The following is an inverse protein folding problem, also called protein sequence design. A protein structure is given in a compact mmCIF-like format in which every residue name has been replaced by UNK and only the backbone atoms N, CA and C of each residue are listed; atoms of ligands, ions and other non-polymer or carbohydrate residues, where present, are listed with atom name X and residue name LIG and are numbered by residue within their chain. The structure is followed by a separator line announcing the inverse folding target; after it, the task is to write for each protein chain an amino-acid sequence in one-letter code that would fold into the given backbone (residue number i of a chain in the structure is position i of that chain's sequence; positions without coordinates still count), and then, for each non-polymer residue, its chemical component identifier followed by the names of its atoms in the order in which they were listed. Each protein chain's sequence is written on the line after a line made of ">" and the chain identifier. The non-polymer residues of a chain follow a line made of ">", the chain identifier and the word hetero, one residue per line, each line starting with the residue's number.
data_IF_478168301396
#
_entry.id   IF_478168301396
#
_cell.length_a   1.000
_cell.length_b   1.000
_cell.length_c   1.000
_cell.angle_alpha   90.00
_cell.angle_beta   90.00
_cell.angle_gamma   90.00
#
_symmetry.space_group_name_H-M   'P 1'
#
loop_
_entity.id
_entity.type
_entity.pdbx_description
1 polymer ?
#
# COMPACT_ATOMS: atom_id res chain seq x y z
N UNK A 1 -12.48 -0.39 -7.80
CA UNK A 1 -12.21 -1.81 -7.17
C UNK A 1 -13.84 -2.08 -6.31
N UNK A 2 -13.83 -3.32 -5.46
CA UNK A 2 -14.90 -3.55 -4.90
C UNK A 2 -14.67 -3.72 -3.41
N UNK A 3 -15.62 -3.18 -2.99
CA UNK A 3 -15.57 -2.74 -0.89
C UNK A 3 -15.18 -4.04 -0.86
N UNK A 4 -15.64 -5.52 -0.85
CA UNK A 4 -14.91 -7.02 -0.16
C UNK A 4 -13.33 -6.86 -0.85
N UNK A 5 -12.76 -6.24 -1.96
CA UNK A 5 -11.37 -6.34 -2.29
C UNK A 5 -10.53 -5.29 -1.90
N UNK A 6 -11.47 -4.24 -1.26
CA UNK A 6 -10.75 -3.46 -0.42
C UNK A 6 -10.67 -3.23 1.19
N UNK A 7 -11.59 -4.38 1.41
CA UNK A 7 -11.40 -4.46 3.02
C UNK A 7 -10.53 -5.60 3.20
N UNK A 8 -9.67 -6.45 2.03
CA UNK A 8 -9.37 -7.53 2.45
C UNK A 8 -7.62 -7.01 2.14
N UNK A 9 -7.39 -5.55 1.35
CA UNK A 9 -6.29 -4.85 0.81
C UNK A 9 -5.62 -4.00 2.23
N UNK A 10 -6.98 -3.40 3.19
CA UNK A 10 -6.68 -2.76 4.36
C UNK A 10 -6.11 -3.94 5.15
N UNK A 11 -6.87 -5.32 5.15
CA UNK A 11 -6.33 -6.17 6.36
C UNK A 11 -5.31 -7.10 6.04
N UNK A 12 -4.85 -7.14 5.03
CA UNK A 12 -3.67 -7.20 4.14
C UNK A 12 -2.22 -6.27 4.57
N UNK A 13 -2.59 -4.87 4.23
CA UNK A 13 -1.94 -3.84 5.15
C UNK A 13 -1.59 -3.84 6.40
N UNK A 14 -2.67 -3.76 7.44
CA UNK A 14 -2.31 -3.57 8.98
C UNK A 14 -1.55 -4.73 9.15
N UNK A 15 -1.69 -6.04 8.80
CA UNK A 15 -1.14 -7.36 8.62
C UNK A 15 0.47 -7.16 8.60
N UNK A 16 0.53 -6.94 7.53
CA UNK A 16 2.23 -6.52 7.46
C UNK A 16 2.93 -5.50 8.05
N UNK A 17 2.24 -4.25 8.24
CA UNK A 17 2.70 -3.29 8.83
C UNK A 17 2.79 -4.23 10.95
N UNK A 18 1.97 -4.59 10.93
CA UNK A 18 1.69 -4.99 12.09
C UNK A 18 3.05 -6.36 12.49
N UNK A 19 3.55 -6.73 11.58
CA UNK A 19 4.67 -7.83 11.33
C UNK A 19 5.77 -6.96 10.78
N UNK A 20 6.11 -5.72 10.97
CA UNK A 20 7.21 -4.89 10.77
C UNK A 20 7.34 -4.33 9.36
N UNK A 21 6.76 -4.56 8.05
CA UNK A 21 6.71 -4.25 7.00
C UNK A 21 6.55 -2.89 7.23
N UNK A 22 7.87 -2.37 6.31
CA UNK A 22 7.42 -0.83 6.03
C UNK A 22 7.04 -0.52 4.53
N UNK A 23 6.07 0.21 4.23
CA UNK A 23 5.69 0.34 2.86
C UNK A 23 6.51 1.83 2.55
N UNK A 24 7.02 1.98 1.62
CA UNK A 24 7.26 3.06 1.02
C UNK A 24 6.84 3.58 -0.57
N UNK A 25 6.56 4.72 -0.89
CA UNK A 25 5.95 5.45 -1.97
C UNK A 25 6.74 6.70 -2.29
N UNK A 26 7.24 6.83 -3.59
CA UNK A 26 7.75 7.78 -4.44
C UNK A 26 7.64 7.85 -6.35
N UNK A 27 7.59 8.76 -6.22
CA UNK A 27 7.69 9.33 -8.11
C UNK A 27 8.59 9.61 -8.77
N UNK A 28 8.11 10.13 -9.84
CA UNK A 28 8.84 11.48 -10.67
C UNK A 28 8.44 12.93 -10.43
N UNK A 29 7.47 13.10 -9.43
CA UNK A 29 6.43 14.13 -8.81
C UNK A 29 6.22 14.20 -7.26
N UNK A 30 6.29 12.97 -6.76
CA UNK A 30 6.13 12.85 -5.07
C UNK A 30 7.45 12.35 -4.90
N UNK A 31 8.38 13.09 -3.35
CA UNK A 31 9.21 13.09 -2.85
C UNK A 31 8.97 11.20 -2.27
N UNK A 32 10.12 10.49 -2.44
CA UNK A 32 10.08 8.99 -1.45
C UNK A 32 9.82 9.44 -0.30
N UNK A 33 8.58 8.85 0.38
CA UNK A 33 8.32 8.79 2.05
C UNK A 33 7.89 6.98 2.76
N UNK A 34 8.21 6.82 3.64
CA UNK A 34 7.17 5.72 4.45
C UNK A 34 6.14 5.91 4.66
N UNK A 35 4.71 5.50 4.16
CA UNK A 35 3.41 5.05 3.92
C UNK A 35 3.16 5.08 5.38
N UNK A 36 2.51 5.99 5.89
CA UNK A 36 2.01 5.66 7.64
C UNK A 36 0.58 5.36 7.56
N UNK A 37 -0.16 5.84 6.60
CA UNK A 37 -1.55 5.51 6.12
C UNK A 37 -2.04 5.52 4.64
N UNK A 38 -2.33 4.66 4.53
CA UNK A 38 -3.70 4.05 3.30
C UNK A 38 -4.45 3.91 3.24
N UNK A 39 -5.80 4.50 2.60
CA UNK A 39 -6.76 4.21 2.26
C UNK A 39 -6.91 3.75 0.58
N UNK A 40 -7.89 2.77 0.31
CA UNK A 40 -8.20 1.88 -1.06
C UNK A 40 -9.89 2.65 -1.43
N UNK A 41 -9.82 2.96 -2.47
CA UNK A 41 -11.44 4.00 -3.07
C UNK A 41 -12.25 2.67 -3.51
N UNK A 42 -13.25 3.07 -4.29
CA UNK A 42 -14.20 2.47 -5.26
C UNK A 42 -13.87 2.67 -6.37
N UNK A 43 -12.64 4.02 -6.84
CA UNK A 43 -13.17 4.67 -7.68
C UNK A 43 -11.34 4.14 -8.49
N UNK A 44 -10.49 3.11 -7.78
CA UNK A 44 -9.27 3.51 -8.61
C UNK A 44 -8.04 4.47 -7.91
N UNK A 45 -8.88 4.92 -6.80
CA UNK A 45 -7.66 6.02 -5.97
C UNK A 45 -7.19 5.31 -4.73
N UNK A 46 -5.99 5.46 -4.67
CA UNK A 46 -5.18 5.08 -3.34
C UNK A 46 -4.83 6.50 -2.57
N UNK A 47 -5.48 6.76 -1.07
CA UNK A 47 -4.90 7.94 -0.92
C UNK A 47 -3.85 7.52 0.43
N UNK A 48 -2.70 8.17 0.51
CA UNK A 48 -1.59 8.01 1.45
C UNK A 48 -1.09 9.16 2.23
N UNK A 49 -1.07 8.70 3.57
CA UNK A 49 -0.21 9.55 4.40
C UNK A 49 1.31 9.05 4.51
N UNK A 50 2.20 9.92 4.02
CA UNK A 50 3.61 9.97 4.09
C UNK A 50 4.37 10.47 5.16
N UNK A 51 5.34 9.81 5.38
CA UNK A 51 6.65 10.48 6.87
C UNK A 51 5.74 10.98 7.99
N UNK A 52 4.04 10.89 8.02
CA UNK A 52 3.31 11.22 8.84
C UNK A 52 3.33 12.59 8.63
N UNK A 53 3.10 12.84 7.70
CA UNK A 53 3.33 14.84 7.36
C UNK A 53 2.34 15.43 5.99
N UNK A 54 2.18 14.35 5.37
CA UNK A 54 2.07 14.39 3.73
C UNK A 54 1.04 13.55 3.20
N UNK A 55 -0.14 13.95 3.18
CA UNK A 55 -1.45 13.64 2.48
C UNK A 55 -0.89 13.55 0.86
N UNK A 56 -1.06 12.45 0.56
CA UNK A 56 -0.91 12.37 -1.46
C UNK A 56 -2.25 11.92 -1.82
N UNK A 57 -3.19 12.08 -2.58
CA UNK A 57 -4.33 11.14 -4.19
C UNK A 57 -3.07 10.88 -4.84
N UNK A 58 -2.97 9.28 -5.50
CA UNK A 58 -2.66 8.83 -6.68
C UNK A 58 -3.54 7.98 -6.88
N UNK A 59 -3.51 7.45 -8.41
CA UNK A 59 -4.40 6.35 -9.05
C UNK A 59 -3.99 4.44 -8.45
N UNK A 60 -4.29 3.86 -8.68
CA UNK A 60 -4.15 2.78 -8.26
C UNK A 60 -3.27 2.02 -8.88
N UNK A 61 -2.82 2.34 -10.35
CA UNK A 61 -1.96 2.16 -11.64
C UNK A 61 -0.65 2.62 -10.85
N UNK A 62 -0.92 4.16 -10.75
CA UNK A 62 0.91 4.86 -9.89
C UNK A 62 0.95 4.14 -8.73
N UNK A 63 0.27 4.04 -8.03
CA UNK A 63 0.63 3.14 -6.46
C UNK A 63 1.41 1.43 -7.02
N UNK A 64 0.47 0.80 -7.83
CA UNK A 64 1.57 -0.42 -7.84
C UNK A 64 2.42 -0.38 -8.56
N UNK A 65 3.26 0.99 -9.41
CA UNK A 65 4.27 0.63 -10.23
C UNK A 65 5.04 1.33 -9.36
N UNK A 66 5.25 2.52 -8.33
CA UNK A 66 5.86 3.13 -7.40
C UNK A 66 5.73 2.57 -5.98
N UNK A 67 4.93 1.79 -5.29
CA UNK A 67 5.19 1.24 -4.01
C UNK A 67 6.22 0.39 -3.65
N UNK A 68 6.74 -0.10 -2.72
CA UNK A 68 8.05 -0.95 -2.41
C UNK A 68 7.95 -1.33 -0.57
N UNK A 69 7.92 -2.29 -0.71
CA UNK A 69 8.43 -2.75 1.20
C UNK A 69 9.78 -3.26 1.36
N UNK A 70 9.88 -2.68 2.45
CA UNK A 70 11.01 -3.20 3.39
C UNK A 70 10.65 -4.29 4.76
N UNK A 71 11.30 -4.83 4.97
CA UNK A 71 11.19 -5.36 6.58
C UNK A 71 10.40 -7.03 5.88
N UNK A 72 10.08 -7.50 4.66
CA UNK A 72 9.92 -8.73 4.06
C UNK A 72 10.66 -10.09 4.42
N UNK A 73 10.36 -10.88 5.32
CA UNK A 73 10.69 -12.10 5.85
C UNK A 73 10.03 -13.28 5.87
N UNK A 74 10.40 -14.36 5.77
CA UNK A 74 9.60 -15.94 5.80
C UNK A 74 8.25 -15.80 6.07
N UNK A 75 7.61 -14.97 7.50
CA UNK A 75 6.77 -14.72 8.01
C UNK A 75 6.00 -14.24 7.42
N UNK A 76 6.18 -13.14 6.89
CA UNK A 76 5.48 -12.28 6.03
C UNK A 76 4.96 -12.26 4.31
N UNK A 77 5.85 -13.17 3.63
CA UNK A 77 6.13 -13.51 2.14
C UNK A 77 4.40 -13.83 1.90
N UNK A 78 3.73 -15.09 2.47
CA UNK A 78 2.45 -15.26 2.10
C UNK A 78 1.57 -13.77 2.06
N UNK A 79 1.43 -13.10 3.50
CA UNK A 79 1.04 -12.24 3.23
C UNK A 79 0.81 -11.13 1.90
N UNK A 80 2.42 -10.15 2.07
CA UNK A 80 2.70 -9.63 0.91
C UNK A 80 2.77 -9.96 -0.49
N UNK A 81 2.60 -11.22 -0.59
CA UNK A 81 1.69 -11.83 -1.94
C UNK A 81 0.18 -11.51 -2.11
N UNK A 82 0.01 -12.18 -1.35
CA UNK A 82 -1.74 -11.94 -1.32
C UNK A 82 -1.92 -10.07 -1.33
N UNK A 83 -1.46 -9.60 -0.80
CA UNK A 83 -1.71 -7.98 -1.20
C UNK A 83 -1.25 -7.71 -2.61
N UNK A 84 -0.03 -8.25 -2.95
CA UNK A 84 0.40 -8.12 -4.43
C UNK A 84 -0.77 -8.48 -5.42
N UNK A 85 -1.59 -9.67 -5.28
CA UNK A 85 -2.50 -10.22 -6.16
C UNK A 85 -3.82 -9.71 -6.02
N UNK A 86 -4.03 -8.74 -4.36
CA UNK A 86 -5.25 -8.70 -4.64
C UNK A 86 -5.05 -7.20 -5.43
N UNK A 87 -4.12 -6.43 -5.59
CA UNK A 87 -4.02 -4.94 -6.54
C UNK A 87 -4.29 -5.57 -7.85
N UNK A 88 -3.32 -6.44 -8.18
CA UNK A 88 -3.63 -7.00 -9.62
C UNK A 88 -4.85 -7.56 -10.00
N UNK A 89 -5.83 -7.82 -9.49
CA UNK A 89 -6.47 -8.88 -9.60
C UNK A 89 -7.38 -7.60 -9.94
#
# INVERSE_FOLDING_TARGET
>A
MTKDKVEKLMESYDTLVELGVIFHYGSEEIEEGEVTSIEFTEDDTVKLELDEFTEVEVNLEDFIENHSKEGNNYHTWNVSREFDNLLES
#
